data_IF_064859178108
#
_entry.id   IF_064859178108
#
_cell.length_a   1.000
_cell.length_b   1.000
_cell.length_c   1.000
_cell.angle_alpha   90.00
_cell.angle_beta   90.00
_cell.angle_gamma   90.00
#
_symmetry.space_group_name_H-M   'P 1'
#
loop_
_entity.id
_entity.type
_entity.pdbx_description
1 polymer ?
#
# COMPACT_ATOMS: atom_id res chain seq x y z
N UNK A 1 9.25 -0.58 -9.32
CA UNK A 1 9.96 0.25 -10.70
C UNK A 1 11.03 1.26 -10.15
N UNK A 2 12.25 0.95 -11.10
CA UNK A 2 13.71 1.79 -10.55
C UNK A 2 13.42 3.21 -11.60
N UNK A 3 13.29 4.50 -11.37
CA UNK A 3 13.43 5.56 -11.99
C UNK A 3 14.57 5.87 -12.03
N UNK A 4 14.55 7.12 -12.85
CA UNK A 4 16.35 7.29 -12.99
C UNK A 4 16.62 8.05 -11.61
N UNK A 5 15.71 8.65 -11.12
CA UNK A 5 15.79 9.65 -9.78
C UNK A 5 15.04 9.29 -8.69
N UNK A 6 14.19 8.02 -8.59
CA UNK A 6 13.95 7.52 -7.33
C UNK A 6 13.36 6.11 -7.54
N UNK A 7 13.02 5.67 -6.54
CA UNK A 7 12.74 4.38 -6.66
C UNK A 7 10.71 4.41 -6.05
N UNK A 8 10.10 3.51 -6.87
CA UNK A 8 9.20 3.70 -6.61
C UNK A 8 8.39 2.44 -6.32
N UNK A 9 7.72 2.73 -4.52
CA UNK A 9 7.43 1.32 -4.35
C UNK A 9 5.68 1.30 -4.22
N UNK A 10 5.13 0.43 -4.74
CA UNK A 10 3.98 1.08 -5.34
C UNK A 10 2.89 -0.10 -4.59
N UNK A 11 1.92 0.42 -3.66
CA UNK A 11 1.09 -0.91 -2.78
C UNK A 11 -0.66 -0.88 -3.72
N UNK A 12 -1.12 -1.86 -4.36
CA UNK A 12 -2.08 -1.72 -5.14
C UNK A 12 -3.00 -1.83 -4.39
N UNK A 13 -3.27 -2.11 -2.56
CA UNK A 13 -4.08 -2.07 -1.96
C UNK A 13 -3.71 -0.46 -0.89
N UNK A 14 -3.02 -0.14 -1.48
CA UNK A 14 -2.32 0.96 -0.96
C UNK A 14 -3.81 1.65 -0.24
N UNK A 15 -4.60 2.71 -0.83
CA UNK A 15 -6.08 3.04 -0.04
C UNK A 15 -6.53 2.68 1.08
N UNK A 16 -6.20 1.37 1.07
CA UNK A 16 -7.20 0.79 2.22
C UNK A 16 -5.96 0.78 3.48
N UNK A 17 -4.78 1.31 3.57
CA UNK A 17 -3.52 1.15 4.47
C UNK A 17 -3.90 2.04 5.61
N UNK A 18 -3.86 2.16 6.18
CA UNK A 18 -3.45 3.82 7.69
C UNK A 18 -2.39 4.08 7.39
N UNK A 19 -2.05 5.32 7.08
CA UNK A 19 -0.36 6.03 7.06
C UNK A 19 -0.58 7.53 7.84
N UNK A 20 -0.21 7.08 9.44
CA UNK A 20 -0.28 7.90 10.32
C UNK A 20 0.67 9.18 10.29
N UNK A 21 2.01 8.09 9.85
CA UNK A 21 3.26 8.75 9.44
C UNK A 21 3.28 9.52 8.01
N UNK A 22 2.38 9.30 7.16
CA UNK A 22 2.45 10.27 5.96
C UNK A 22 3.61 9.68 5.14
N UNK A 23 3.52 8.12 4.77
CA UNK A 23 5.10 7.58 4.15
C UNK A 23 4.54 8.06 2.74
N UNK A 24 3.27 7.61 2.41
CA UNK A 24 2.67 7.46 0.80
C UNK A 24 2.97 9.18 0.57
N UNK A 25 3.62 9.21 -0.40
CA UNK A 25 3.84 10.80 -1.07
C UNK A 25 3.86 10.46 -2.81
N UNK A 26 2.68 9.41 -3.31
CA UNK A 26 2.77 9.24 -4.67
C UNK A 26 1.16 8.78 -4.72
N UNK A 27 0.69 8.96 -6.03
CA UNK A 27 -0.49 8.01 -6.18
C UNK A 27 -1.62 8.69 -5.46
N UNK A 28 -1.72 9.42 -4.56
CA UNK A 28 -2.96 10.11 -3.60
C UNK A 28 -4.12 9.79 -3.33
N UNK A 29 -4.41 10.17 -5.18
CA UNK A 29 -5.88 10.62 -5.63
C UNK A 29 -6.81 9.09 -5.76
N UNK A 30 -5.60 7.90 -5.79
CA UNK A 30 -6.06 6.87 -6.08
C UNK A 30 -6.95 6.00 -5.31
N UNK A 31 -7.89 5.33 -5.39
CA UNK A 31 -8.83 4.85 -4.68
C UNK A 31 -8.41 3.24 -4.05
N UNK A 32 -7.71 3.32 -5.04
CA UNK A 32 -7.31 1.74 -4.63
C UNK A 32 -5.48 1.37 -4.46
N UNK A 33 -4.93 2.42 -5.33
CA UNK A 33 -3.21 2.38 -5.08
C UNK A 33 -2.75 3.38 -4.43
N UNK A 34 -1.86 3.36 -3.60
CA UNK A 34 -0.93 4.82 -3.46
C UNK A 34 0.62 4.01 -3.30
N UNK A 35 1.46 5.28 -3.20
CA UNK A 35 2.93 4.78 -3.54
C UNK A 35 3.60 5.45 -2.96
N UNK A 36 5.09 5.04 -2.65
CA UNK A 36 6.04 5.80 -2.20
C UNK A 36 7.02 6.16 -3.55
N UNK A 37 7.97 6.96 -3.38
CA UNK A 37 8.64 7.84 -4.15
C UNK A 37 9.69 7.85 -3.59
N UNK A 38 10.85 6.95 -3.40
CA UNK A 38 11.99 7.32 -2.38
C UNK A 38 13.15 7.78 -3.40
N UNK A 39 13.44 8.76 -2.88
CA UNK A 39 14.70 9.59 -3.68
C UNK A 39 16.10 9.50 -3.10
N UNK A 40 17.18 9.57 -3.64
CA UNK A 40 18.81 9.36 -3.29
C UNK A 40 18.71 10.27 -2.01
N UNK A 41 19.57 9.76 -0.88
CA UNK A 41 19.43 10.91 0.02
C UNK A 41 18.54 11.18 0.71
N UNK A 42 17.31 10.65 0.31
CA UNK A 42 16.01 10.83 1.79
C UNK A 42 16.27 9.48 2.93
N UNK A 43 16.11 10.34 4.07
CA UNK A 43 15.70 9.47 4.88
C UNK A 43 14.23 8.71 5.49
N UNK A 44 14.67 7.52 4.84
CA UNK A 44 13.39 7.35 5.42
C UNK A 44 12.97 6.84 6.68
N UNK A 45 11.54 6.70 7.70
CA UNK A 45 11.68 6.05 8.85
C UNK A 45 11.64 4.82 8.97
N UNK A 46 12.40 3.68 9.25
CA UNK A 46 12.57 2.63 9.03
C UNK A 46 11.41 1.59 9.95
N UNK A 47 10.88 2.62 11.03
CA UNK A 47 10.00 1.77 11.95
C UNK A 47 8.55 1.83 11.10
N UNK A 48 8.48 3.08 10.81
CA UNK A 48 6.78 3.65 10.23
C UNK A 48 6.79 2.70 8.75
N UNK A 49 8.00 2.62 7.97
CA UNK A 49 8.19 2.00 7.11
C UNK A 49 7.68 0.24 6.87
N UNK A 50 8.24 -0.38 7.89
CA UNK A 50 8.04 -1.60 8.57
C UNK A 50 6.58 -1.69 8.87
N UNK A 51 6.47 -0.99 9.78
CA UNK A 51 4.88 -0.92 10.30
C UNK A 51 4.19 -0.85 9.04
N UNK A 52 4.32 -0.27 8.16
CA UNK A 52 3.46 -0.21 6.51
C UNK A 52 3.45 -1.27 5.83
N UNK A 53 4.75 -2.12 5.44
CA UNK A 53 4.74 -3.34 4.89
C UNK A 53 4.10 -4.63 5.82
N UNK A 54 4.52 -4.47 7.24
CA UNK A 54 3.58 -5.25 7.70
C UNK A 54 1.78 -5.60 7.78
N UNK A 55 1.61 -4.28 7.44
CA UNK A 55 -0.07 -4.11 7.52
C UNK A 55 -0.14 -4.40 5.87
N UNK A 56 0.44 -4.27 5.08
CA UNK A 56 -0.49 -4.41 3.88
C UNK A 56 0.11 -6.23 3.65
N UNK A 57 0.88 -6.67 4.44
CA UNK A 57 0.91 -8.10 4.40
C UNK A 57 -0.41 -8.90 5.11
N UNK A 58 -0.51 -8.49 6.06
CA UNK A 58 -2.08 -8.65 6.94
C UNK A 58 -3.01 -8.54 6.14
N UNK A 59 -3.58 -7.45 5.55
CA UNK A 59 -4.15 -7.07 4.44
C UNK A 59 -4.18 -8.30 3.60
N UNK A 60 -3.13 -8.15 2.94
CA UNK A 60 -3.58 -9.19 1.80
C UNK A 60 -3.62 -10.69 2.66
N UNK A 61 -2.74 -11.14 3.67
CA UNK A 61 -3.16 -12.45 4.15
C UNK A 61 -5.21 -12.58 4.50
N UNK A 62 -5.48 -11.48 4.65
CA UNK A 62 -6.81 -11.75 4.99
C UNK A 62 -8.14 -12.03 3.62
N UNK A 63 -7.04 -11.11 2.46
CA UNK A 63 -8.33 -11.46 1.65
C UNK A 63 -8.15 -12.56 1.08
N UNK A 64 -6.81 -13.34 1.09
CA UNK A 64 -6.90 -14.69 0.20
C UNK A 64 -7.61 -15.88 1.61
N UNK A 65 -8.38 -15.64 2.82
CA UNK A 65 -9.18 -16.10 3.37
C UNK A 65 -10.14 -15.94 3.79
N UNK A 66 -11.07 -14.95 2.69
CA UNK A 66 -12.15 -14.57 2.48
C UNK A 66 -12.93 -15.86 1.91
N UNK A 67 -13.70 -16.39 2.60
CA UNK A 67 -14.67 -17.46 1.10
C UNK A 67 -15.02 -16.61 0.29
N UNK A 68 -14.76 -17.47 -0.31
CA UNK A 68 -15.81 -16.35 -1.72
C UNK A 68 -17.14 -16.03 -1.94
N UNK A 69 -17.69 -14.83 -1.81
CA UNK A 69 -18.81 -14.36 -1.00
C UNK A 69 -19.49 -14.83 -2.28
N UNK A 70 -20.48 -15.47 -2.20
CA UNK A 70 -21.49 -15.97 -3.29
C UNK A 70 -22.14 -14.60 -3.68
N UNK A 71 -22.73 -14.34 -4.46
CA UNK A 71 -23.39 -13.01 -5.08
C UNK A 71 -24.56 -13.95 -4.42
N UNK A 72 -25.41 -13.49 -4.13
CA UNK A 72 -26.79 -14.23 -3.63
C UNK A 72 -28.16 -13.11 -4.93
N UNK A 73 -28.01 -13.99 -5.56
CA UNK A 73 -28.67 -13.36 -6.55
C UNK A 73 -30.44 -12.83 -6.57
N UNK A 74 -30.50 -11.69 -6.12
CA UNK A 74 -31.98 -11.30 -5.89
C UNK A 74 -32.76 -11.52 -6.96
N UNK A 75 -34.04 -12.35 -6.63
CA UNK A 75 -34.70 -12.15 -7.36
C UNK A 75 -35.83 -11.39 -7.50
#
# INVERSE_FOLDING_TARGET
>A
ESYKSHVKLTFLKGASLEDPSGLFNSSLDGNARRAIDIHEGEELDATAFRALIRAAAALNAAAKVRPKRTRAAAA
#
